data_IF_899848080685
#
_entry.id   IF_899848080685
#
_cell.length_a   1.000
_cell.length_b   1.000
_cell.length_c   1.000
_cell.angle_alpha   90.00
_cell.angle_beta   90.00
_cell.angle_gamma   90.00
#
_symmetry.space_group_name_H-M   'P 1'
#
loop_
_entity.id
_entity.type
_entity.pdbx_description
1 polymer ?
#
# COMPACT_ATOMS: atom_id res chain seq x y z
N UNK A 1 10.81 -33.68 13.89
CA UNK A 1 10.00 -32.50 12.93
C UNK A 1 9.34 -32.50 13.40
N UNK A 2 8.78 -31.05 13.62
CA UNK A 2 7.88 -30.59 14.65
C UNK A 2 6.73 -29.40 13.36
N UNK A 3 6.17 -30.07 13.12
CA UNK A 3 5.02 -29.34 12.14
C UNK A 3 4.60 -27.95 12.76
N UNK A 4 4.84 -26.69 12.23
CA UNK A 4 3.88 -25.69 12.87
C UNK A 4 2.88 -25.24 11.98
N UNK A 5 2.04 -25.12 12.15
CA UNK A 5 0.78 -24.69 11.71
C UNK A 5 0.44 -23.22 12.02
N UNK A 6 0.64 -22.92 11.46
CA UNK A 6 0.38 -21.02 11.85
C UNK A 6 -1.12 -20.40 11.54
N UNK A 7 -1.94 -20.60 12.53
CA UNK A 7 -3.13 -19.98 12.34
C UNK A 7 -3.13 -18.66 12.71
N UNK A 8 -3.67 -18.05 11.19
CA UNK A 8 -3.10 -16.63 11.62
C UNK A 8 -4.51 -16.14 11.62
N UNK A 9 -5.14 -15.73 12.71
CA UNK A 9 -6.60 -14.95 12.88
C UNK A 9 -6.02 -13.32 12.20
N UNK A 10 -7.22 -12.70 12.01
CA UNK A 10 -7.05 -11.43 11.71
C UNK A 10 -6.88 -10.38 12.65
N UNK A 11 -5.65 -10.04 13.03
CA UNK A 11 -5.28 -8.88 13.94
C UNK A 11 -5.64 -7.80 14.30
N UNK A 12 -6.61 -7.47 14.68
CA UNK A 12 -7.00 -5.81 14.76
C UNK A 12 -6.22 -4.94 15.44
N UNK A 13 -5.92 -3.76 14.40
CA UNK A 13 -5.17 -2.82 14.53
C UNK A 13 -5.99 -1.26 15.30
N UNK A 14 -5.16 -0.76 16.23
CA UNK A 14 -5.89 0.78 16.80
C UNK A 14 -5.02 1.42 17.27
N UNK A 15 -4.81 2.78 16.59
CA UNK A 15 -4.12 3.70 17.49
C UNK A 15 -4.26 4.56 18.69
N UNK A 16 -3.61 4.75 19.59
CA UNK A 16 -4.42 5.39 21.07
C UNK A 16 -4.13 6.77 20.52
N UNK A 17 -5.01 7.55 21.33
CA UNK A 17 -5.05 9.07 21.62
C UNK A 17 -3.38 9.74 21.68
N UNK A 18 -3.53 10.74 21.20
CA UNK A 18 -2.64 11.48 21.31
C UNK A 18 -2.11 12.20 22.50
N UNK A 19 -1.83 12.53 23.92
CA UNK A 19 -1.60 12.99 24.61
C UNK A 19 -0.62 14.21 25.37
N UNK A 20 -0.01 14.34 24.38
CA UNK A 20 0.81 14.76 24.46
C UNK A 20 0.63 16.65 24.82
N UNK A 21 1.45 17.46 25.36
CA UNK A 21 1.10 18.90 25.42
C UNK A 21 1.37 19.78 24.63
N UNK A 22 2.69 19.24 23.92
CA UNK A 22 3.09 20.22 22.62
C UNK A 22 3.82 19.07 21.47
N UNK A 23 3.55 19.24 20.38
CA UNK A 23 4.19 17.99 19.63
C UNK A 23 3.07 17.25 18.34
N UNK A 24 3.79 16.42 17.30
CA UNK A 24 2.85 16.31 16.53
C UNK A 24 3.68 14.20 16.56
N UNK A 25 2.61 13.40 16.72
CA UNK A 25 3.63 11.86 16.06
C UNK A 25 3.41 11.88 14.48
N UNK A 26 4.38 11.50 13.94
CA UNK A 26 4.90 11.41 12.67
C UNK A 26 5.09 9.98 12.07
N UNK A 27 4.14 9.57 11.69
CA UNK A 27 4.21 8.08 11.05
C UNK A 27 4.70 7.91 9.33
N UNK A 28 5.02 7.12 9.13
CA UNK A 28 5.88 6.71 7.38
C UNK A 28 4.91 5.65 7.17
N UNK A 29 4.32 5.07 6.12
CA UNK A 29 3.77 3.98 6.25
C UNK A 29 3.84 3.67 4.45
N UNK A 30 4.80 2.78 4.53
CA UNK A 30 4.77 2.10 2.74
C UNK A 30 3.69 1.04 3.04
N UNK A 31 3.65 0.79 1.99
CA UNK A 31 2.85 -0.48 1.59
C UNK A 31 3.33 -1.57 0.70
N UNK A 32 3.86 -2.43 1.03
CA UNK A 32 4.41 -3.79 0.17
C UNK A 32 3.50 -5.14 -0.18
N UNK A 33 3.61 -5.27 -1.67
CA UNK A 33 3.02 -6.43 -1.75
C UNK A 33 3.86 -6.94 -3.09
N UNK A 34 3.68 -8.63 -3.04
CA UNK A 34 4.18 -9.30 -4.66
C UNK A 34 3.70 -8.09 -5.71
N UNK A 35 4.18 -8.37 -6.58
CA UNK A 35 4.35 -7.73 -8.25
C UNK A 35 3.40 -8.67 -9.05
N UNK A 36 3.14 -9.70 -8.82
CA UNK A 36 1.66 -10.74 -8.94
C UNK A 36 0.65 -10.20 -8.58
N UNK A 37 0.33 -9.74 -7.76
CA UNK A 37 -1.07 -9.26 -7.49
C UNK A 37 -1.80 -7.67 -8.06
N UNK A 38 -2.73 -8.28 -8.77
CA UNK A 38 -3.08 -7.08 -9.20
C UNK A 38 -4.05 -5.79 -8.52
N UNK A 39 -3.44 -4.49 -8.82
CA UNK A 39 -3.91 -3.55 -7.69
C UNK A 39 -5.33 -2.94 -8.65
N UNK A 40 -6.65 -3.21 -7.78
CA UNK A 40 -7.55 -2.18 -8.28
C UNK A 40 -7.77 -1.10 -7.99
N UNK A 41 -6.28 -0.24 -7.22
CA UNK A 41 -6.77 0.79 -6.59
C UNK A 41 -6.50 2.05 -7.51
N UNK A 42 -8.18 2.18 -7.64
CA UNK A 42 -7.99 3.53 -8.37
C UNK A 42 -9.12 4.45 -7.76
N UNK A 43 -7.96 5.69 -6.90
CA UNK A 43 -7.86 6.41 -6.20
C UNK A 43 -8.20 7.95 -6.48
N UNK A 44 -7.77 8.30 -7.95
CA UNK A 44 -8.33 8.94 -8.14
C UNK A 44 -9.67 9.16 -9.49
N UNK A 45 -10.35 7.76 -9.46
CA UNK A 45 -11.37 7.32 -10.35
C UNK A 45 -10.94 7.85 -12.09
N UNK A 46 -9.56 7.89 -12.43
CA UNK A 46 -9.18 7.66 -13.78
C UNK A 46 -9.14 6.78 -14.62
N UNK A 47 -9.27 5.61 -14.14
CA UNK A 47 -8.95 4.39 -14.28
C UNK A 47 -10.65 3.66 -14.36
N UNK A 48 -11.25 2.52 -15.28
CA UNK A 48 -12.05 2.04 -14.64
C UNK A 48 -11.51 0.77 -13.59
N UNK A 49 -12.60 0.67 -12.96
CA UNK A 49 -12.63 -0.46 -11.47
C UNK A 49 -11.49 -1.60 -12.18
N UNK A 50 -11.30 -2.03 -13.06
CA UNK A 50 -10.76 -3.27 -13.51
C UNK A 50 -9.26 -3.88 -13.80
N UNK A 51 -8.87 -2.33 -13.98
CA UNK A 51 -7.16 -2.10 -14.31
C UNK A 51 -6.13 -2.28 -13.48
N UNK A 52 -5.05 -2.62 -13.68
CA UNK A 52 -3.91 -2.55 -12.44
C UNK A 52 -3.70 -1.47 -12.38
N UNK A 53 -3.67 -0.87 -11.44
CA UNK A 53 -3.03 0.32 -11.37
C UNK A 53 -1.34 0.10 -10.91
N UNK A 54 -0.68 -0.12 -11.92
CA UNK A 54 0.79 -0.09 -11.69
C UNK A 54 2.06 0.71 -11.94
N UNK A 55 1.75 1.44 -10.88
CA UNK A 55 2.54 2.90 -10.09
C UNK A 55 3.17 2.44 -9.17
N UNK A 56 3.85 1.22 -8.92
CA UNK A 56 4.94 0.62 -8.24
C UNK A 56 6.24 0.59 -8.17
N UNK A 57 7.17 0.89 -7.35
CA UNK A 57 8.76 0.69 -7.33
C UNK A 57 8.51 -0.59 -6.40
N UNK A 58 9.55 -1.83 -7.75
CA UNK A 58 10.01 -2.58 -8.00
C UNK A 58 11.21 -2.66 -7.04
N UNK A 59 11.02 -2.95 -5.68
CA UNK A 59 12.39 -3.26 -5.01
C UNK A 59 13.08 -4.46 -4.51
N UNK A 60 12.41 -5.48 -5.17
CA UNK A 60 13.41 -6.10 -5.01
C UNK A 60 12.73 -7.91 -5.65
N UNK A 61 13.35 -8.37 -7.26
CA UNK A 61 12.88 -9.75 -7.87
C UNK A 61 12.51 -8.89 -9.18
N UNK A 62 12.16 -9.84 -10.06
CA UNK A 62 11.81 -9.67 -11.35
C UNK A 62 10.10 -9.52 -11.42
N UNK A 63 9.61 -8.55 -12.01
CA UNK A 63 8.64 -8.34 -12.38
C UNK A 63 7.55 -9.19 -13.69
N UNK A 64 6.88 -10.13 -12.83
CA UNK A 64 6.02 -11.02 -14.34
C UNK A 64 5.10 -10.28 -15.32
N UNK A 65 5.04 -8.93 -15.13
CA UNK A 65 4.09 -8.08 -15.28
C UNK A 65 4.11 -7.23 -16.12
N UNK A 66 5.87 -7.13 -16.23
CA UNK A 66 6.46 -5.88 -17.20
C UNK A 66 6.39 -5.83 -18.80
N UNK A 67 5.92 -6.53 -19.49
CA UNK A 67 5.03 -6.07 -20.35
C UNK A 67 4.02 -5.20 -20.57
N UNK A 68 3.31 -4.97 -19.31
CA UNK A 68 2.20 -4.17 -18.99
C UNK A 68 3.04 -2.65 -18.83
N UNK A 69 4.58 -2.54 -18.93
CA UNK A 69 5.02 -1.23 -18.11
C UNK A 69 4.84 -0.72 -16.17
N UNK A 70 4.95 0.03 -16.28
CA UNK A 70 4.85 1.02 -15.31
C UNK A 70 4.89 2.35 -14.93
N UNK A 71 4.21 2.93 -14.60
CA UNK A 71 3.65 4.62 -14.78
C UNK A 71 3.77 5.47 -13.73
N UNK A 72 4.34 6.33 -13.52
CA UNK A 72 4.28 7.41 -12.70
C UNK A 72 3.17 8.56 -12.66
N UNK A 73 2.06 8.14 -12.09
CA UNK A 73 1.05 8.86 -12.13
C UNK A 73 0.34 9.68 -11.26
N UNK A 74 0.90 9.12 -9.88
CA UNK A 74 0.76 9.61 -8.62
C UNK A 74 1.96 10.49 -8.25
N UNK A 75 1.98 11.61 -7.36
CA UNK A 75 2.32 12.67 -7.05
C UNK A 75 2.29 12.56 -5.53
N UNK A 76 2.98 12.75 -4.64
CA UNK A 76 2.81 12.89 -3.59
C UNK A 76 1.95 14.70 -3.44
N UNK A 77 0.89 14.60 -2.76
CA UNK A 77 -0.25 15.27 -2.43
C UNK A 77 -0.82 15.18 -1.11
N UNK A 78 -0.60 16.58 -0.82
CA UNK A 78 -1.85 16.83 0.96
C UNK A 78 -3.01 17.31 0.22
N UNK A 79 -3.79 16.04 1.00
CA UNK A 79 -5.44 16.48 0.28
C UNK A 79 -5.51 17.61 1.33
N UNK A 80 -6.05 18.77 0.88
CA UNK A 80 -6.70 19.85 1.21
C UNK A 80 -7.78 19.50 2.52
N UNK A 81 -7.24 20.07 3.99
CA UNK A 81 -8.64 19.77 4.84
C UNK A 81 -9.53 21.18 4.71
N UNK A 82 -10.85 20.47 4.48
CA UNK A 82 -11.78 21.30 4.17
C UNK A 82 -11.88 22.34 5.70
#
# INVERSE_FOLDING_TARGET
>A
MPDTSVSTSPTRYCSYRNRAAAGFRRALVNHYMSAESMLPWNWDGRLPMKEDMRDIVLVAGTDPHAHKGTESLTYPFLRREK
#
